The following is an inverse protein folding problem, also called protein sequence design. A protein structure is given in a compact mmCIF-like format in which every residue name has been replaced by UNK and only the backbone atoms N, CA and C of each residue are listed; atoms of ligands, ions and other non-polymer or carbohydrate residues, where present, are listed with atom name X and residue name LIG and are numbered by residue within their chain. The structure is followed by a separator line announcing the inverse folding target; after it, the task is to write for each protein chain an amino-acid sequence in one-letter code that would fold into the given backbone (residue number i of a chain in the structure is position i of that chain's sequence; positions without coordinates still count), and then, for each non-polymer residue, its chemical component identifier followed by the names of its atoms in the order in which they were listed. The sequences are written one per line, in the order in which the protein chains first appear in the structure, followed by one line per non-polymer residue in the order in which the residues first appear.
data_IF_571295983228
#
_entry.id   IF_571295983228
#
_cell.length_a   1.000
_cell.length_b   1.000
_cell.length_c   1.000
_cell.angle_alpha   90.00
_cell.angle_beta   90.00
_cell.angle_gamma   90.00
#
_symmetry.space_group_name_H-M   'P 1'
#
loop_
_entity.id
_entity.type
_entity.pdbx_description
1 polymer ?
#
# COMPACT_ATOMS: atom_id res chain seq x y z
N UNK A 1 -20.51 -5.83 3.12
CA UNK A 1 -19.83 -5.56 1.68
C UNK A 1 -20.41 -6.06 0.08
N UNK A 2 -20.44 -5.12 -0.34
CA UNK A 2 -21.22 -4.82 -1.47
C UNK A 2 -21.10 -5.03 -2.91
N UNK A 3 -21.46 -5.57 -3.80
CA UNK A 3 -21.12 -5.19 -5.13
C UNK A 3 -20.32 -4.12 -5.76
N UNK A 4 -20.17 -4.57 -7.42
CA UNK A 4 -19.12 -3.16 -7.69
C UNK A 4 -19.59 -1.96 -7.71
N UNK A 5 -21.11 -2.09 -7.91
CA UNK A 5 -21.91 -1.11 -8.04
C UNK A 5 -22.57 -0.22 -6.93
N UNK A 6 -22.13 -1.25 -5.95
CA UNK A 6 -23.12 -0.55 -4.65
C UNK A 6 -24.60 -1.22 -4.67
N UNK A 7 -25.01 -1.59 -5.45
CA UNK A 7 -26.67 -1.59 -5.34
C UNK A 7 -27.14 -3.11 -4.42
N UNK A 8 -26.33 -4.17 -4.48
CA UNK A 8 -26.71 -5.38 -3.37
C UNK A 8 -25.23 -6.09 -2.83
N UNK A 9 -25.12 -7.09 -1.82
CA UNK A 9 -24.66 -7.74 -0.87
C UNK A 9 -23.37 -8.06 -2.14
N UNK A 10 -22.50 -8.11 -1.84
CA UNK A 10 -21.29 -8.69 -2.43
C UNK A 10 -21.20 -10.14 -2.76
N UNK A 11 -21.34 -10.83 -3.49
CA UNK A 11 -22.23 -11.97 -3.96
C UNK A 11 -20.92 -13.03 -3.30
N UNK A 12 -19.53 -12.72 -3.32
CA UNK A 12 -18.72 -13.38 -2.42
C UNK A 12 -17.86 -12.62 -1.34
N UNK A 13 -17.06 -13.22 -0.72
CA UNK A 13 -16.14 -12.50 0.17
C UNK A 13 -14.80 -12.83 0.07
N UNK A 14 -14.98 -13.45 -1.46
CA UNK A 14 -13.48 -13.27 -1.87
C UNK A 14 -13.15 -12.56 -2.55
N UNK A 15 -12.03 -11.90 -2.39
CA UNK A 15 -11.71 -10.70 -3.86
C UNK A 15 -10.39 -11.13 -4.32
N UNK A 16 -10.29 -10.79 -5.49
CA UNK A 16 -9.14 -10.96 -6.19
C UNK A 16 -8.02 -10.24 -5.88
N UNK A 17 -6.64 -10.01 -5.74
CA UNK A 17 -5.58 -9.29 -5.59
C UNK A 17 -5.81 -8.47 -6.54
N UNK A 18 -5.47 -7.45 -6.19
CA UNK A 18 -5.82 -5.83 -7.04
C UNK A 18 -7.31 -5.34 -7.65
N UNK A 19 -7.92 -6.29 -7.06
CA UNK A 19 -9.71 -5.87 -7.40
C UNK A 19 -9.76 -4.78 -6.39
N UNK A 20 -11.22 -4.24 -6.51
CA UNK A 20 -11.81 -3.15 -5.43
C UNK A 20 -12.69 -4.22 -4.51
N UNK A 21 -12.83 -3.84 -3.08
CA UNK A 21 -13.26 -4.61 -1.84
C UNK A 21 -14.37 -3.45 -1.73
N UNK A 22 -15.87 -3.34 -2.10
CA UNK A 22 -16.75 -2.56 -2.00
C UNK A 22 -17.17 -2.84 -0.51
N UNK A 23 -17.29 -1.55 0.22
CA UNK A 23 -18.15 -1.39 1.54
C UNK A 23 -18.92 -0.21 1.50
N UNK A 24 -20.08 -0.51 1.96
CA UNK A 24 -20.99 0.33 2.80
C UNK A 24 -21.20 0.59 4.18
N UNK A 25 -21.30 1.84 4.32
CA UNK A 25 -21.62 2.20 5.70
C UNK A 25 -23.02 3.45 6.02
N UNK A 26 -23.87 2.65 6.43
CA UNK A 26 -25.13 3.28 6.37
C UNK A 26 -25.46 3.64 7.80
N UNK A 27 -26.21 4.38 8.47
CA UNK A 27 -27.16 4.50 9.64
C UNK A 27 -28.03 3.39 9.23
N UNK A 28 -28.79 3.09 10.46
CA UNK A 28 -30.23 2.51 10.15
C UNK A 28 -30.88 3.33 10.65
N UNK A 29 -32.50 3.47 9.78
CA UNK A 29 -33.45 4.47 9.71
C UNK A 29 -34.28 4.29 10.87
N UNK A 30 -34.01 5.24 11.98
CA UNK A 30 -34.18 5.77 13.36
C UNK A 30 -33.93 7.17 14.13
N UNK A 31 -33.00 8.01 13.65
CA UNK A 31 -31.96 8.31 14.44
C UNK A 31 -33.07 9.58 14.69
N UNK A 32 -32.90 10.89 15.59
CA UNK A 32 -33.70 11.65 15.76
C UNK A 32 -33.44 12.97 14.70
N UNK A 33 -33.16 12.47 13.55
CA UNK A 33 -33.56 13.61 12.73
C UNK A 33 -32.72 13.09 11.54
N UNK A 34 -32.30 13.43 10.56
CA UNK A 34 -31.05 13.38 9.12
C UNK A 34 -29.92 13.95 9.33
N UNK A 35 -29.75 12.25 9.79
CA UNK A 35 -28.26 12.07 10.22
C UNK A 35 -26.96 12.22 8.96
N UNK A 36 -25.63 12.35 9.35
CA UNK A 36 -24.79 12.82 7.94
C UNK A 36 -23.84 11.78 9.02
N UNK A 37 -23.45 10.52 8.56
CA UNK A 37 -22.39 9.85 8.82
C UNK A 37 -20.57 9.92 8.05
N UNK A 38 -19.96 9.64 9.39
CA UNK A 38 -18.56 9.97 9.19
C UNK A 38 -17.55 8.10 9.95
N UNK A 39 -16.35 8.31 8.84
CA UNK A 39 -16.27 6.98 9.54
C UNK A 39 -14.64 8.14 9.75
N UNK A 40 -14.05 7.59 11.42
CA UNK A 40 -13.25 8.41 11.50
C UNK A 40 -11.99 7.63 11.59
N UNK A 41 -12.16 6.14 12.29
CA UNK A 41 -10.54 5.65 11.38
C UNK A 41 -11.37 4.60 11.24
N UNK A 42 -10.95 3.38 10.66
CA UNK A 42 -10.73 1.67 10.03
C UNK A 42 -9.21 1.13 10.37
N UNK A 43 -9.12 0.24 10.54
CA UNK A 43 -7.76 -0.68 10.83
C UNK A 43 -8.67 -2.18 10.15
N UNK A 44 -7.26 -2.81 9.05
CA UNK A 44 -7.38 -3.89 9.08
C UNK A 44 -6.65 -5.01 9.73
N UNK A 45 -7.42 -5.93 10.04
CA UNK A 45 -6.87 -6.88 11.23
C UNK A 45 -6.51 -8.27 10.73
N UNK A 46 -6.11 -9.46 11.49
CA UNK A 46 -6.97 -10.59 11.07
C UNK A 46 -7.62 -11.48 12.15
N UNK A 47 -7.67 -10.53 12.72
CA UNK A 47 -8.97 -11.30 14.17
C UNK A 47 -10.34 -10.77 13.83
N UNK A 48 -11.13 -10.81 14.79
CA UNK A 48 -12.99 -10.08 15.14
C UNK A 48 -12.26 -9.54 16.21
N UNK A 49 -12.03 -9.31 16.77
CA UNK A 49 -10.96 -8.65 18.17
C UNK A 49 -10.23 -8.66 18.22
N UNK A 50 -9.79 -7.00 17.85
CA UNK A 50 -8.87 -6.35 17.86
C UNK A 50 -7.73 -6.27 18.79
N UNK A 51 -7.40 -6.55 20.11
CA UNK A 51 -6.88 -6.62 21.10
C UNK A 51 -6.13 -7.98 20.64
N UNK A 52 -6.62 -8.89 19.95
CA UNK A 52 -6.05 -10.02 19.85
C UNK A 52 -5.05 -10.24 18.67
N UNK A 53 -4.77 -8.66 17.76
CA UNK A 53 -4.51 -8.58 16.79
C UNK A 53 -2.90 -8.39 17.01
N UNK A 54 -1.93 -9.27 16.71
CA UNK A 54 -0.35 -8.72 16.74
C UNK A 54 -0.60 -7.32 15.60
N UNK A 55 -1.08 -7.74 14.40
CA UNK A 55 -0.61 -6.86 12.91
C UNK A 55 -1.45 -6.23 12.58
N UNK A 56 -2.11 -4.69 12.70
CA UNK A 56 -2.95 -3.74 12.21
C UNK A 56 -2.24 -3.05 11.21
N UNK A 57 -3.46 -2.45 10.00
CA UNK A 57 -2.67 -1.82 9.13
C UNK A 57 -4.32 -1.07 9.08
N UNK A 58 -3.30 0.39 9.41
CA UNK A 58 -4.37 1.67 8.94
C UNK A 58 -5.29 1.64 7.57
N UNK A 59 -6.32 2.02 7.53
CA UNK A 59 -6.94 2.52 5.88
C UNK A 59 -7.64 3.67 6.18
N UNK A 60 -7.80 3.67 7.23
CA UNK A 60 -8.77 5.68 7.17
C UNK A 60 -8.09 6.06 8.74
N UNK A 61 -7.95 7.01 8.83
CA UNK A 61 -7.72 7.54 10.35
C UNK A 61 -7.03 8.76 10.33
N UNK A 62 -7.24 9.95 11.27
CA UNK A 62 -7.12 11.46 11.19
C UNK A 62 -8.19 11.54 11.47
N UNK A 63 -9.68 11.14 11.61
CA UNK A 63 -10.47 11.58 11.97
C UNK A 63 -11.36 11.47 10.24
N UNK A 64 -10.99 10.48 9.34
CA UNK A 64 -11.54 10.72 8.03
C UNK A 64 -10.77 11.04 7.21
N UNK A 65 -9.05 10.47 6.90
CA UNK A 65 -8.47 10.55 5.82
C UNK A 65 -8.25 9.18 5.56
N UNK A 66 -8.20 9.03 4.20
CA UNK A 66 -8.00 7.80 3.70
C UNK A 66 -6.69 7.46 3.57
N UNK A 67 -5.92 6.68 3.97
CA UNK A 67 -4.59 6.17 3.86
C UNK A 67 -4.16 5.10 2.71
N UNK A 68 -4.63 4.70 2.55
CA UNK A 68 -4.75 3.39 1.57
C UNK A 68 -4.50 4.34 0.22
N UNK A 69 -3.64 4.11 -1.07
CA UNK A 69 -3.62 5.05 -2.21
C UNK A 69 -3.99 4.98 -3.48
N UNK A 70 -4.52 3.60 -3.35
CA UNK A 70 -5.65 3.47 -4.76
C UNK A 70 -6.48 2.91 -4.29
N UNK A 71 -7.38 3.23 -2.39
CA UNK A 71 -8.54 3.37 -2.57
C UNK A 71 -9.21 4.37 -2.50
N UNK A 72 -10.73 4.57 -2.41
CA UNK A 72 -11.58 6.01 -3.00
C UNK A 72 -12.78 5.87 -2.42
N UNK A 73 -13.02 6.59 -1.62
CA UNK A 73 -14.54 7.31 -1.71
C UNK A 73 -15.45 7.10 -3.06
N UNK A 74 -16.74 6.50 -2.62
CA UNK A 74 -17.13 7.07 -3.87
C UNK A 74 -18.49 7.89 -3.54
N UNK A 75 -18.83 8.88 -4.44
CA UNK A 75 -20.09 10.13 -4.33
C UNK A 75 -21.22 9.76 -3.49
N UNK A 76 -21.11 10.30 -2.12
CA UNK A 76 -22.52 10.18 -1.32
C UNK A 76 -23.70 10.29 -2.21
N UNK A 77 -24.70 9.21 -1.82
CA UNK A 77 -26.06 8.91 -2.40
C UNK A 77 -26.87 9.76 -1.25
N UNK A 78 -26.65 9.60 -0.19
CA UNK A 78 -27.25 9.93 1.02
C UNK A 78 -26.27 10.57 2.29
N UNK A 79 -26.85 11.58 2.84
CA UNK A 79 -26.17 12.09 3.96
C UNK A 79 -25.98 11.11 4.95
N UNK A 80 -26.48 9.66 5.52
CA UNK A 80 -26.55 9.02 6.14
C UNK A 80 -25.56 7.95 5.86
N UNK A 81 -25.02 7.84 4.46
CA UNK A 81 -24.40 6.80 4.13
C UNK A 81 -23.36 6.99 3.16
N UNK A 82 -21.92 5.98 3.19
CA UNK A 82 -20.56 6.78 2.65
C UNK A 82 -20.14 4.96 1.80
N UNK A 83 -19.89 5.37 0.97
CA UNK A 83 -19.56 4.17 0.22
C UNK A 83 -17.81 4.23 0.02
N UNK A 84 -16.71 3.27 0.58
CA UNK A 84 -15.60 3.29 0.71
C UNK A 84 -15.19 1.78 -0.59
N UNK A 85 -14.37 2.38 -1.14
CA UNK A 85 -14.07 1.22 -2.44
C UNK A 85 -12.47 0.91 -1.95
N UNK A 86 -12.17 -0.29 -1.85
CA UNK A 86 -10.72 -0.31 -0.63
C UNK A 86 -10.41 -1.37 -2.11
N UNK A 87 -8.75 -1.20 -2.33
CA UNK A 87 -7.88 -1.87 -2.95
C UNK A 87 -7.60 -3.17 -2.21
N UNK A 88 -7.62 -3.71 -2.89
CA UNK A 88 -7.32 -5.20 -2.55
C UNK A 88 -5.56 -5.47 -2.54
N UNK A 89 -4.90 -5.58 -1.22
CA UNK A 89 -3.25 -5.89 -1.68
C UNK A 89 -2.73 -6.72 -1.53
N UNK A 90 -1.87 -7.32 -1.46
CA UNK A 90 -0.56 -8.41 -1.13
C UNK A 90 -0.43 -8.81 -0.02
N UNK A 91 -0.66 -7.38 0.64
CA UNK A 91 -0.49 -7.97 2.44
C UNK A 91 -1.13 -8.49 3.14
N UNK A 92 -1.89 -8.96 2.24
CA UNK A 92 -3.42 -9.11 3.64
C UNK A 92 -3.74 -10.62 2.49
N UNK A 93 -2.96 -11.03 1.46
CA UNK A 93 -2.64 -12.24 0.17
C UNK A 93 -3.60 -13.56 1.25
N UNK A 94 -4.29 -14.54 1.38
CA UNK A 94 -4.27 -15.63 1.98
C UNK A 94 -5.29 -15.48 3.41
N UNK A 95 -4.85 -14.32 3.68
CA UNK A 95 -5.31 -14.54 5.38
C UNK A 95 -6.92 -13.70 5.09
N UNK A 96 -7.62 -14.30 6.16
CA UNK A 96 -8.76 -13.86 7.10
C UNK A 96 -8.79 -12.77 7.22
N UNK A 97 -9.24 -11.49 6.63
CA UNK A 97 -9.42 -10.01 7.11
C UNK A 97 -10.55 -9.45 7.52
N UNK A 98 -10.10 -8.79 9.22
CA UNK A 98 -11.54 -7.93 9.56
C UNK A 98 -11.21 -6.63 9.37
N UNK A 99 -12.35 -5.89 8.69
CA UNK A 99 -12.13 -4.46 8.91
C UNK A 99 -12.99 -3.85 9.72
N UNK A 100 -12.30 -3.46 11.21
CA UNK A 100 -12.42 -2.33 12.03
C UNK A 100 -12.91 -1.28 12.14
N UNK A 101 -13.82 -0.50 12.38
CA UNK A 101 -14.27 0.88 11.93
C UNK A 101 -15.01 1.67 13.35
N UNK A 102 -14.54 2.83 13.57
CA UNK A 102 -15.08 3.89 14.41
C UNK A 102 -16.22 4.72 13.69
N UNK A 103 -17.37 4.41 14.28
CA UNK A 103 -18.05 5.75 13.13
C UNK A 103 -18.73 6.70 13.94
N UNK A 104 -18.79 7.94 13.48
CA UNK A 104 -19.46 8.97 13.50
C UNK A 104 -21.11 9.25 12.98
N UNK A 105 -22.13 9.68 13.20
CA UNK A 105 -23.31 10.27 13.28
C UNK A 105 -23.51 11.26 14.05
N UNK A 106 -24.25 12.53 13.80
CA UNK A 106 -24.10 13.74 13.98
C UNK A 106 -26.15 14.10 12.90
N UNK A 107 -26.56 14.63 13.56
CA UNK A 107 -27.73 15.89 13.07
C UNK A 107 -26.92 16.73 11.79
N UNK A 108 -27.48 16.46 10.76
CA UNK A 108 -26.94 17.41 9.25
C UNK A 108 -27.51 19.09 9.73
N UNK A 109 -27.12 19.62 10.36
CA UNK A 109 -26.85 21.22 10.53
C UNK A 109 -25.90 22.03 10.02
N UNK A 110 -26.11 21.91 8.54
CA UNK A 110 -25.61 22.85 7.51
C UNK A 110 -24.70 23.88 7.39
N UNK A 111 -24.01 24.49 8.67
CA UNK A 111 -23.37 25.04 8.79
C UNK A 111 -22.12 25.14 8.78
N UNK A 112 -21.40 23.85 9.64
CA UNK A 112 -20.10 23.80 9.97
C UNK A 112 -19.74 22.32 9.92
N UNK A 113 -18.32 22.18 9.39
CA UNK A 113 -17.49 20.35 8.41
C UNK A 113 -17.90 20.06 9.60
N UNK A 114 -18.18 19.56 10.75
CA UNK A 114 -18.06 18.99 11.82
C UNK A 114 -17.30 17.43 11.68
N UNK A 115 -17.48 17.03 10.49
CA UNK A 115 -16.88 15.78 9.59
C UNK A 115 -16.61 15.67 8.63
N UNK A 116 -15.27 14.71 8.13
CA UNK A 116 -14.69 14.86 7.20
C UNK A 116 -14.15 13.66 6.53
N UNK A 117 -14.22 13.10 5.15
CA UNK A 117 -14.51 12.24 4.18
C UNK A 117 -12.98 12.68 3.44
N UNK A 118 -11.61 12.41 3.30
CA UNK A 118 -10.67 13.08 3.16
C UNK A 118 -10.07 12.08 2.10
N UNK A 119 -9.62 12.17 0.64
CA UNK A 119 -9.34 10.86 0.25
C UNK A 119 -7.64 11.72 -0.53
N UNK A 120 -6.88 11.81 -0.83
CA UNK A 120 -5.79 12.14 -1.32
C UNK A 120 -5.92 11.50 -2.73
N UNK A 121 -6.08 12.88 -3.92
CA UNK A 121 -5.95 12.45 -5.40
C UNK A 121 -4.63 12.65 -5.88
N UNK A 122 -4.30 11.53 -6.67
CA UNK A 122 -2.71 11.22 -7.17
C UNK A 122 -2.60 12.13 -8.16
N UNK A 123 -3.74 12.66 -9.29
CA UNK A 123 -3.55 13.28 -9.97
C UNK A 123 -3.12 14.81 -9.84
N UNK A 124 -3.82 15.72 -8.65
CA UNK A 124 -3.58 16.71 -8.09
C UNK A 124 -2.43 16.98 -7.09
N UNK A 125 -1.83 16.01 -6.50
CA UNK A 125 -1.00 15.65 -5.45
C UNK A 125 -1.59 16.55 -3.80
N UNK A 126 -2.97 16.35 -3.38
CA UNK A 126 -3.51 16.95 -2.55
C UNK A 126 -4.51 16.09 -1.93
N UNK A 127 -4.86 16.36 -0.99
CA UNK A 127 -5.87 16.03 -0.21
C UNK A 127 -7.43 16.59 -0.86
N UNK A 128 -8.51 15.83 -0.80
CA UNK A 128 -9.77 16.68 -1.22
C UNK A 128 -10.95 16.12 -0.64
N UNK A 129 -11.56 17.00 0.10
CA UNK A 129 -12.54 16.73 0.67
C UNK A 129 -13.94 16.00 -0.05
N UNK A 130 -14.53 14.73 0.37
CA UNK A 130 -15.55 14.14 -0.43
C UNK A 130 -17.07 14.75 -0.76
N UNK A 131 -17.46 15.37 0.55
CA UNK A 131 -18.90 16.14 0.22
C UNK A 131 -18.47 17.16 -0.59
N UNK A 132 -18.05 18.43 -0.44
CA UNK A 132 -17.55 19.72 -1.10
C UNK A 132 -16.02 19.79 -1.27
N UNK A 133 -15.45 19.38 -2.47
CA UNK A 133 -13.90 20.10 -2.91
C UNK A 133 -13.15 21.27 -2.82
N UNK A 134 -14.90 22.40 -2.78
CA UNK A 134 -14.19 23.86 -2.55
C UNK A 134 -13.52 23.56 -1.34
N UNK A 135 -14.18 23.12 -0.16
CA UNK A 135 -13.91 22.92 1.05
C UNK A 135 -12.64 22.18 1.49
N UNK A 136 -11.80 21.74 0.69
CA UNK A 136 -10.83 20.66 0.52
C UNK A 136 -9.89 21.63 1.53
N UNK A 137 -9.63 22.20 2.18
CA UNK A 137 -9.17 22.78 3.40
C UNK A 137 -9.69 22.17 5.10
N UNK A 138 -10.00 21.83 5.16
CA UNK A 138 -10.69 20.64 6.13
C UNK A 138 -9.96 19.72 6.44
N UNK A 139 -9.30 19.07 4.75
CA UNK A 139 -8.05 18.20 5.02
C UNK A 139 -6.80 18.36 4.88
N UNK A 140 -6.40 19.55 5.24
CA UNK A 140 -4.92 20.03 5.00
C UNK A 140 -4.59 19.47 6.01
N UNK A 141 -5.04 19.18 7.36
CA UNK A 141 -4.65 18.32 8.12
C UNK A 141 -4.27 16.99 7.62
N UNK A 142 -4.40 16.19 7.08
CA UNK A 142 -4.22 14.37 6.56
C UNK A 142 -2.86 14.31 6.09
N UNK A 143 -2.03 15.65 5.98
CA UNK A 143 -0.69 15.14 5.87
C UNK A 143 0.04 15.28 7.32
N UNK A 144 -0.52 15.64 8.93
CA UNK A 144 -0.07 16.39 9.68
C UNK A 144 -1.33 15.00 10.56
N UNK A 145 -1.62 15.89 11.72
CA UNK A 145 -2.24 15.71 12.98
C UNK A 145 -3.57 16.19 12.70
N UNK A 146 -4.75 16.03 12.66
CA UNK A 146 -5.85 16.53 13.01
C UNK A 146 -6.41 16.38 14.32
N UNK A 147 -7.26 17.16 14.60
CA UNK A 147 -7.63 16.92 16.23
C UNK A 147 -9.08 16.60 15.91
N UNK A 148 -9.36 15.65 16.54
CA UNK A 148 -10.73 14.98 16.30
C UNK A 148 -11.67 15.82 17.36
N UNK A 149 -12.64 16.55 16.63
CA UNK A 149 -13.61 17.29 16.99
C UNK A 149 -14.74 16.82 18.01
N UNK A 150 -14.80 17.22 19.03
CA UNK A 150 -15.58 16.89 19.55
C UNK A 150 -17.12 17.25 19.48
N UNK A 151 -18.16 16.63 18.63
CA UNK A 151 -19.23 17.24 18.25
C UNK A 151 -20.53 15.98 19.17
N UNK A 152 -21.28 16.35 19.76
CA UNK A 152 -22.52 15.69 20.28
C UNK A 152 -22.75 15.03 18.95
N UNK A 153 -23.03 13.84 19.00
CA UNK A 153 -23.26 12.48 17.92
C UNK A 153 -23.68 11.05 18.39
N UNK A 154 -24.09 10.37 17.92
CA UNK A 154 -24.07 8.80 17.81
C UNK A 154 -22.39 8.42 17.43
N UNK A 155 -21.52 7.15 18.17
CA UNK A 155 -20.34 6.94 18.02
C UNK A 155 -20.70 5.46 17.77
N UNK A 156 -20.51 4.86 17.43
CA UNK A 156 -20.27 3.28 16.64
C UNK A 156 -19.09 2.32 16.48
N UNK A 157 -18.60 1.57 17.18
CA UNK A 157 -17.68 0.29 16.77
C UNK A 157 -18.60 -0.70 15.68
N UNK A 158 -17.82 -0.86 14.67
CA UNK A 158 -18.32 -2.09 13.99
C UNK A 158 -17.18 -2.40 13.23
N UNK A 159 -17.33 -3.93 13.11
CA UNK A 159 -17.00 -4.77 12.44
C UNK A 159 -17.07 -5.28 11.38
N UNK A 160 -16.18 -5.56 9.95
CA UNK A 160 -17.18 -6.54 8.87
C UNK A 160 -16.07 -7.52 8.29
N UNK A 161 -16.21 -8.72 8.58
CA UNK A 161 -15.29 -9.56 7.76
C UNK A 161 -15.83 -11.31 8.51
N UNK A 162 -15.53 -12.29 8.19
CA UNK A 162 -13.93 -12.34 7.52
C UNK A 162 -14.03 -12.36 6.11
N UNK A 163 -13.25 -11.74 5.45
CA UNK A 163 -12.88 -11.50 3.80
C UNK A 163 -11.83 -12.01 3.95
N UNK A 164 -11.56 -12.07 2.10
CA UNK A 164 -9.85 -13.12 1.93
C UNK A 164 -9.45 -12.42 0.74
N UNK A 165 -8.68 -11.74 0.65
CA UNK A 165 -7.93 -11.59 -0.39
C UNK A 165 -7.18 -13.39 -0.88
N UNK A 166 -7.61 -12.99 -2.34
CA UNK A 166 -7.15 -14.47 -2.74
C UNK A 166 -6.20 -13.77 -4.53
N UNK A 167 -5.32 -15.15 -4.46
CA UNK A 167 -4.79 -15.01 -5.88
C UNK A 167 -4.90 -15.82 -6.91
N UNK A 168 -5.18 -15.03 -7.79
CA UNK A 168 -6.26 -15.72 -8.83
C UNK A 168 -5.19 -16.41 -9.80
N UNK A 169 -4.00 -15.94 -9.83
CA UNK A 169 -2.69 -16.24 -10.97
C UNK A 169 -2.18 -17.62 -11.10
N UNK A 170 -2.99 -18.87 -10.17
CA UNK A 170 -2.21 -20.04 -10.08
C UNK A 170 -3.70 -20.76 -10.09
N UNK A 171 -4.52 -21.43 -10.45
CA UNK A 171 -5.23 -22.20 -10.78
C UNK A 171 -4.28 -24.22 -10.30
N UNK A 172 -4.72 -24.44 -9.67
CA UNK A 172 -4.01 -26.24 -8.75
C UNK A 172 -2.76 -25.81 -8.61
N UNK A 173 -2.70 -25.66 -7.15
CA UNK A 173 -1.41 -26.09 -6.74
C UNK A 173 -1.66 -27.42 -6.01
N UNK A 174 -1.89 -28.19 -6.58
CA UNK A 174 -1.67 -30.10 -6.49
C UNK A 174 -0.41 -30.58 -7.30
N UNK A 175 0.47 -30.59 -6.46
CA UNK A 175 1.76 -31.56 -6.80
C UNK A 175 2.78 -30.96 -7.77
N UNK A 176 4.01 -30.93 -7.11
CA UNK A 176 5.52 -30.67 -8.08
C UNK A 176 6.08 -29.16 -7.88
N UNK A 177 7.24 -29.51 -7.29
CA UNK A 177 8.31 -28.05 -6.91
C UNK A 177 8.57 -28.22 -8.75
N UNK A 178 8.70 -26.76 -9.04
CA UNK A 178 9.88 -26.15 -10.19
C UNK A 178 9.81 -24.80 -9.44
N UNK A 179 11.20 -24.23 -9.27
CA UNK A 179 11.59 -22.70 -9.19
C UNK A 179 11.99 -22.31 -10.46
N UNK A 180 10.86 -21.92 -11.68
CA UNK A 180 11.11 -20.82 -12.71
C UNK A 180 11.39 -19.71 -11.95
N UNK A 181 12.75 -18.85 -12.01
CA UNK A 181 13.34 -17.78 -11.84
C UNK A 181 12.50 -16.51 -12.73
N UNK A 182 11.73 -16.01 -12.05
CA UNK A 182 11.02 -15.11 -12.44
C UNK A 182 12.08 -13.86 -12.07
N UNK A 183 12.54 -12.96 -13.30
CA UNK A 183 13.58 -11.90 -12.58
C UNK A 183 12.49 -10.45 -12.34
N UNK A 184 12.86 -10.38 -11.26
CA UNK A 184 11.98 -10.19 -10.12
C UNK A 184 12.72 -8.46 -9.65
N UNK A 185 11.89 -7.35 -10.40
CA UNK A 185 12.18 -6.00 -10.10
C UNK A 185 12.92 -6.09 -8.99
N UNK A 186 14.47 -5.75 -9.15
CA UNK A 186 15.53 -5.26 -8.35
C UNK A 186 15.17 -4.10 -8.17
N UNK A 187 15.20 -3.77 -7.16
CA UNK A 187 14.88 -2.48 -6.34
C UNK A 187 16.22 -1.14 -6.78
N UNK A 188 15.39 -0.35 -7.06
CA UNK A 188 16.93 0.67 -8.01
C UNK A 188 18.21 0.83 -6.71
N UNK A 189 17.83 0.53 -5.74
CA UNK A 189 19.12 0.63 -4.92
C UNK A 189 20.10 -0.53 -5.12
N UNK A 190 19.42 -1.84 -5.68
CA UNK A 190 20.49 -3.07 -5.88
C UNK A 190 21.03 -2.65 -7.42
N UNK A 191 20.86 -2.06 -7.90
CA UNK A 191 21.21 -1.67 -8.96
C UNK A 191 22.12 -0.56 -8.66
N UNK A 192 22.05 0.41 -8.01
CA UNK A 192 23.53 1.03 -7.57
C UNK A 192 24.38 0.78 -6.74
N UNK A 193 23.85 -0.75 -5.75
CA UNK A 193 24.83 -0.92 -5.05
C UNK A 193 25.73 -1.79 -6.67
N UNK A 194 25.30 -2.78 -7.48
CA UNK A 194 25.84 -3.46 -8.34
C UNK A 194 26.85 -2.58 -9.05
N UNK A 195 26.57 -1.68 -9.55
CA UNK A 195 27.49 -0.50 -10.79
C UNK A 195 28.44 -0.17 -10.05
N UNK A 196 28.18 0.58 -8.73
CA UNK A 196 29.20 0.66 -7.51
C UNK A 196 30.18 -0.24 -7.54
N UNK A 197 29.74 -1.52 -6.76
CA UNK A 197 30.47 -2.62 -6.99
C UNK A 197 31.38 -3.08 -8.33
N UNK A 198 30.76 -2.77 -9.35
CA UNK A 198 31.62 -3.16 -10.64
C UNK A 198 32.58 -2.06 -10.76
N UNK A 199 32.41 -0.73 -11.06
CA UNK A 199 33.33 0.35 -11.02
C UNK A 199 34.40 0.28 -10.00
N UNK A 200 34.43 -0.17 -8.87
CA UNK A 200 35.37 -0.09 -7.85
C UNK A 200 36.30 -1.63 -8.06
N UNK A 201 35.24 -2.92 -8.63
CA UNK A 201 36.31 -3.49 -8.85
C UNK A 201 37.59 -3.73 -10.70
N UNK A 202 36.84 -2.99 -10.99
CA UNK A 202 37.12 -2.47 -12.80
C UNK A 202 38.62 -1.38 -11.99
N UNK A 203 37.95 -0.30 -11.47
CA UNK A 203 39.28 0.80 -11.10
C UNK A 203 40.28 -0.49 -10.30
N UNK A 204 39.60 -1.08 -9.40
CA UNK A 204 40.69 -1.66 -8.52
C UNK A 204 42.03 -2.83 -9.58
N UNK A 205 41.42 -3.44 -10.63
CA UNK A 205 41.96 -4.31 -11.36
C UNK A 205 42.76 -3.54 -12.64
N UNK A 206 42.60 -2.58 -12.56
CA UNK A 206 43.13 -1.63 -13.61
C UNK A 206 44.46 -1.01 -12.61
N UNK A 207 44.27 -0.49 -11.42
CA UNK A 207 45.34 -0.33 -10.96
C UNK A 207 46.27 -1.41 -10.34
N UNK A 208 45.51 -2.42 -9.95
CA UNK A 208 46.56 -3.63 -9.66
C UNK A 208 47.78 -4.56 -10.82
N UNK A 209 46.78 -4.28 -12.10
CA UNK A 209 47.12 -4.47 -13.55
C UNK A 209 48.72 -3.20 -14.17
N UNK A 210 48.42 -2.05 -13.83
CA UNK A 210 49.28 -1.20 -13.77
C UNK A 210 50.58 -1.38 -12.58
N UNK A 211 49.88 -1.74 -11.61
CA UNK A 211 51.18 -1.92 -10.32
C UNK A 211 51.69 -3.05 -10.78
N UNK A 212 51.28 -4.46 -11.55
CA UNK A 212 52.07 -5.20 -11.69
C UNK A 212 53.16 -4.84 -13.04
N UNK A 213 52.57 -4.31 -13.82
CA UNK A 213 53.15 -3.97 -14.99
C UNK A 213 54.32 -2.69 -14.83
N UNK A 214 54.36 -1.76 -14.19
CA UNK A 214 55.13 -0.90 -13.58
C UNK A 214 56.49 -1.65 -12.34
N UNK A 215 55.73 -2.65 -11.61
CA UNK A 215 56.87 -2.78 -10.41
C UNK A 215 57.42 -3.90 -10.55
N UNK A 216 56.89 -5.15 -11.84
CA UNK A 216 57.10 -6.20 -11.98
C UNK A 216 57.91 -6.15 -13.46
N UNK A 217 57.77 -5.86 -14.40
CA UNK A 217 58.08 -5.45 -15.94
C UNK A 217 59.47 -5.12 -15.75
N UNK A 218 60.26 -4.73 -14.72
CA UNK A 218 61.73 -4.06 -14.80
C UNK A 218 62.57 -5.11 -14.39
N UNK A 219 62.63 -6.30 -14.42
CA UNK A 219 63.60 -7.59 -13.96
C UNK A 219 63.16 -8.86 -14.59
N UNK A 220 64.26 -8.83 -14.73
CA UNK A 220 64.81 -10.45 -16.01
C UNK A 220 64.19 -10.52 -17.67
N UNK A 221 65.40 -9.96 -18.28
CA UNK A 221 66.17 -10.41 -18.75
C UNK A 221 66.05 -11.11 -20.10
N UNK A 222 65.96 -10.58 -21.03
CA UNK A 222 65.96 -11.36 -22.16
C UNK A 222 67.16 -11.46 -22.82
N UNK A 223 67.53 -12.84 -23.24
CA UNK A 223 68.88 -13.56 -23.51
C UNK A 223 68.76 -14.54 -24.85
N UNK A 224 68.57 -14.12 -26.50
CA UNK A 224 68.40 -14.37 -27.60
C UNK A 224 69.94 -15.79 -27.99
N UNK A 225 69.38 -16.91 -28.44
CA UNK A 225 70.03 -17.56 -28.48
C UNK A 225 70.89 -17.99 -29.42
N UNK A 226 72.50 -18.47 -29.64
CA UNK A 226 73.37 -18.45 -30.16
C UNK A 226 73.64 -19.67 -30.51
N UNK A 227 74.10 -20.48 -31.40
CA UNK A 227 75.12 -21.17 -32.04
C UNK A 227 75.45 -22.72 -30.79
N UNK A 228 74.72 -23.78 -31.54
CA UNK A 228 75.60 -24.91 -31.82
C UNK A 228 75.63 -25.78 -32.84
N UNK A 229 76.02 -25.59 -33.98
CA UNK A 229 76.41 -25.98 -34.89
C UNK A 229 78.37 -25.88 -35.45
N UNK A 230 78.84 -27.19 -35.61
CA UNK A 230 80.22 -27.72 -35.93
C UNK A 230 80.87 -28.28 -34.36
N UNK A 231 81.39 -28.89 -34.16
CA UNK A 231 82.97 -29.66 -35.23
C UNK A 231 82.73 -31.24 -34.41
N UNK A 232 83.19 -31.97 -35.62
CA UNK A 232 83.36 -33.31 -35.13
C UNK A 232 82.13 -34.45 -35.28
#
# INVERSE_FOLDING_TARGET
MMSGDFSAAAPSLRFPLGSRIPIRAAVQSGGPGPLRLFIESCVMAPDAELSRSATVQPVISNSGCLLLGNSSFAPRRRPDELLLSLQASALTVGKKIFLHCELKAWVDQSLDVHGKACQYMQTQHRWVLLDDPAQSYACSCCDSTCTPRDTEGVSARRVVGPFIIVDESGASLDTHSSPEHGLREAPVWVLVLSVSAALIIITAVLAFSYYLCFWRGGRLGYRPSRDLLSKY
#
